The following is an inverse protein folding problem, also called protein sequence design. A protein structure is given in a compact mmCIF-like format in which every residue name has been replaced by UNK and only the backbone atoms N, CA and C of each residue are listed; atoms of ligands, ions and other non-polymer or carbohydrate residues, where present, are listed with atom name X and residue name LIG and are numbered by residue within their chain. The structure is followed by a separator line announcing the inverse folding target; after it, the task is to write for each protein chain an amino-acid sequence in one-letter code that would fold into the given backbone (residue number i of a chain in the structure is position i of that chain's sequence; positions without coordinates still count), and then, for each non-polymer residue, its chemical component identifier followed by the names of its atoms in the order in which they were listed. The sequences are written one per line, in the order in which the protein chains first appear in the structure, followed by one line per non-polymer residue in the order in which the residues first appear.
data_IF_708903342433
#
_entry.id   IF_708903342433
#
_cell.length_a   1.000
_cell.length_b   1.000
_cell.length_c   1.000
_cell.angle_alpha   90.00
_cell.angle_beta   90.00
_cell.angle_gamma   90.00
#
_symmetry.space_group_name_H-M   'P 1'
#
loop_
_entity.id
_entity.type
_entity.pdbx_description
1 polymer ?
#
# COMPACT_ATOMS: atom_id res chain seq x y z
N UNK A 1 32.09 12.23 -1.33
CA UNK A 1 31.55 12.16 -2.70
C UNK A 1 30.81 11.27 -2.73
N UNK A 2 29.48 11.80 -3.07
CA UNK A 2 28.35 10.73 -3.34
C UNK A 2 29.07 9.87 -4.47
N UNK A 3 28.68 8.53 -4.48
CA UNK A 3 28.68 7.40 -5.62
C UNK A 3 27.71 8.65 -7.09
N UNK A 4 28.40 8.67 -8.23
CA UNK A 4 27.53 9.21 -9.19
C UNK A 4 26.40 8.50 -9.17
N UNK A 5 24.79 8.77 -9.30
CA UNK A 5 24.01 8.07 -9.86
C UNK A 5 24.32 7.14 -10.63
N UNK A 6 24.18 5.40 -10.12
CA UNK A 6 24.69 4.62 -10.17
C UNK A 6 23.95 4.32 -11.47
N UNK A 7 23.79 4.66 -13.11
CA UNK A 7 23.14 4.73 -14.10
C UNK A 7 23.91 3.66 -14.73
N UNK A 8 23.06 2.20 -14.02
CA UNK A 8 23.49 1.00 -14.29
C UNK A 8 22.76 0.85 -15.83
N UNK A 9 23.96 0.46 -16.67
CA UNK A 9 23.57 1.00 -18.39
C UNK A 9 23.53 -1.14 -18.56
N UNK A 10 23.55 -1.70 -17.43
CA UNK A 10 23.22 -3.46 -17.60
C UNK A 10 21.86 -3.42 -17.91
N UNK A 11 20.86 -4.69 -18.13
CA UNK A 11 19.61 -5.13 -18.31
C UNK A 11 18.86 -4.38 -17.35
N UNK A 12 17.73 -3.45 -17.85
CA UNK A 12 17.04 -2.96 -16.77
C UNK A 12 16.63 -3.63 -15.63
N UNK A 13 16.98 -3.57 -14.25
CA UNK A 13 16.46 -4.14 -13.30
C UNK A 13 14.93 -4.28 -13.44
N UNK A 14 14.13 -5.60 -13.00
CA UNK A 14 12.78 -5.43 -12.77
C UNK A 14 12.50 -4.46 -11.79
N UNK A 15 11.27 -3.71 -12.07
CA UNK A 15 10.31 -2.22 -11.28
C UNK A 15 10.10 -2.52 -10.05
N UNK A 16 10.51 -4.38 -9.33
CA UNK A 16 10.20 -4.43 -8.13
C UNK A 16 11.21 -5.85 -8.38
N UNK A 17 11.43 -6.66 -6.59
CA UNK A 17 12.51 -7.84 -6.50
C UNK A 17 11.83 -7.97 -5.19
N UNK A 18 11.96 -9.39 -4.70
CA UNK A 18 11.90 -10.28 -3.79
C UNK A 18 13.60 -10.17 -3.01
N UNK A 19 13.55 -9.30 -1.89
CA UNK A 19 15.16 -9.26 -0.92
C UNK A 19 15.15 -10.55 -0.20
N UNK A 20 16.26 -11.25 -0.30
CA UNK A 20 15.97 -12.31 0.60
C UNK A 20 16.70 -11.80 1.48
N UNK A 21 16.31 -12.23 3.09
CA UNK A 21 16.90 -12.09 4.15
C UNK A 21 17.49 -13.29 5.28
N UNK A 22 18.61 -13.56 5.61
CA UNK A 22 18.92 -14.30 6.85
C UNK A 22 18.08 -14.50 7.89
N UNK A 23 17.96 -15.27 8.52
CA UNK A 23 17.06 -15.33 9.79
C UNK A 23 18.12 -14.73 11.34
N UNK A 24 17.38 -13.64 11.81
CA UNK A 24 18.14 -13.16 13.07
C UNK A 24 17.97 -14.47 13.83
N UNK A 25 19.17 -14.54 14.83
CA UNK A 25 19.57 -15.96 15.78
C UNK A 25 18.33 -15.14 16.84
N UNK A 26 18.46 -14.03 17.17
CA UNK A 26 17.70 -13.20 18.50
C UNK A 26 16.35 -12.61 18.08
N UNK A 27 15.72 -13.17 17.17
CA UNK A 27 14.51 -13.04 16.58
C UNK A 27 13.35 -13.13 17.52
N UNK A 28 12.39 -13.16 16.61
CA UNK A 28 10.78 -13.57 17.57
C UNK A 28 10.40 -14.31 16.19
N UNK A 29 10.71 -15.41 16.00
CA UNK A 29 9.97 -16.58 14.56
C UNK A 29 8.41 -15.75 14.58
N UNK A 30 7.69 -15.91 13.76
CA UNK A 30 6.37 -15.88 13.71
C UNK A 30 5.84 -17.67 14.19
N UNK A 31 4.40 -17.33 15.10
CA UNK A 31 3.95 -18.67 14.38
C UNK A 31 3.63 -19.51 13.33
N UNK A 32 3.73 -21.12 13.75
CA UNK A 32 3.55 -21.64 12.38
C UNK A 32 2.05 -21.53 11.39
N UNK A 33 1.50 -21.18 12.56
CA UNK A 33 0.03 -20.79 12.03
C UNK A 33 -0.09 -19.07 11.44
N UNK A 34 0.87 -18.30 11.38
CA UNK A 34 0.95 -17.10 11.05
C UNK A 34 1.87 -17.17 10.23
N UNK A 35 3.31 -17.80 9.84
CA UNK A 35 3.93 -18.43 8.60
C UNK A 35 3.42 -18.18 7.47
N UNK A 36 3.82 -17.48 6.11
CA UNK A 36 2.94 -17.42 5.14
C UNK A 36 2.21 -16.59 4.83
N UNK A 37 1.28 -15.88 6.33
CA UNK A 37 0.48 -14.91 6.01
C UNK A 37 0.82 -13.35 6.25
N UNK A 38 1.85 -13.20 6.68
CA UNK A 38 2.73 -11.86 6.50
C UNK A 38 3.35 -11.48 5.59
N UNK A 39 3.38 -10.43 5.09
CA UNK A 39 3.58 -9.61 4.02
C UNK A 39 4.57 -8.59 4.40
N UNK A 40 5.75 -7.88 4.05
CA UNK A 40 6.70 -6.67 4.30
C UNK A 40 6.45 -6.32 2.66
N UNK A 41 6.95 -5.11 2.94
CA UNK A 41 7.04 -4.17 1.56
C UNK A 41 7.71 -2.90 1.86
N UNK A 42 8.35 -3.01 0.60
CA UNK A 42 9.70 -1.26 0.40
C UNK A 42 9.43 -0.60 -0.65
N UNK A 43 8.21 0.37 -0.75
CA UNK A 43 7.54 1.37 -1.87
C UNK A 43 8.76 2.23 -2.32
N UNK A 44 9.48 2.81 -1.41
CA UNK A 44 10.25 4.66 -1.56
C UNK A 44 11.66 4.02 -1.31
N UNK A 45 12.23 2.89 -1.30
CA UNK A 45 13.77 2.89 -0.69
C UNK A 45 14.41 2.65 -2.23
N UNK A 46 13.57 3.04 -3.30
CA UNK A 46 13.93 2.11 -4.70
C UNK A 46 15.32 3.06 -4.94
N UNK A 47 16.39 2.63 -5.92
CA UNK A 47 17.14 3.26 -6.48
C UNK A 47 17.39 3.54 -8.13
N UNK A 48 16.98 2.77 -8.59
CA UNK A 48 17.17 3.07 -10.01
C UNK A 48 16.23 3.35 -10.81
N UNK A 49 16.80 4.42 -11.93
CA UNK A 49 16.44 5.42 -12.87
C UNK A 49 16.67 5.10 -14.09
N UNK A 50 16.41 4.27 -14.95
CA UNK A 50 16.06 3.65 -16.42
C UNK A 50 16.97 4.80 -17.00
N UNK A 51 17.73 4.33 -17.49
CA UNK A 51 18.06 5.88 -18.64
C UNK A 51 16.71 6.32 -19.90
N UNK A 52 16.31 5.19 -20.18
CA UNK A 52 15.42 6.18 -21.02
C UNK A 52 14.52 7.00 -20.60
N UNK A 53 14.85 7.34 -19.21
CA UNK A 53 13.81 8.38 -18.64
C UNK A 53 14.63 9.78 -17.89
N UNK A 54 15.98 9.38 -18.24
CA UNK A 54 16.83 10.68 -18.33
C UNK A 54 16.95 11.29 -19.38
N UNK A 55 16.08 11.21 -20.36
CA UNK A 55 15.98 12.00 -21.92
C UNK A 55 14.70 12.67 -21.54
N UNK A 56 14.74 14.17 -22.21
CA UNK A 56 13.05 15.12 -22.05
C UNK A 56 12.36 14.71 -23.76
N UNK A 57 11.50 14.88 -23.76
CA UNK A 57 10.84 14.63 -24.89
C UNK A 57 11.16 15.10 -26.10
N UNK A 58 12.16 15.76 -26.23
CA UNK A 58 13.47 16.46 -27.19
C UNK A 58 14.57 15.14 -27.29
N UNK A 59 14.64 14.10 -26.48
CA UNK A 59 15.45 13.55 -26.62
C UNK A 59 16.75 13.81 -25.59
N UNK A 60 16.95 15.10 -25.19
CA UNK A 60 17.54 15.85 -24.26
C UNK A 60 18.06 15.32 -23.41
N UNK A 61 19.22 15.53 -22.78
CA UNK A 61 19.71 14.57 -21.58
C UNK A 61 18.74 15.64 -19.88
N UNK A 62 18.17 15.20 -19.64
CA UNK A 62 17.60 16.00 -18.25
C UNK A 62 18.99 16.27 -17.26
N UNK A 63 18.83 17.84 -16.79
CA UNK A 63 19.97 18.14 -15.96
C UNK A 63 20.21 17.61 -14.58
N UNK A 64 21.28 16.87 -14.34
CA UNK A 64 21.58 15.85 -13.56
C UNK A 64 21.38 16.35 -12.38
N UNK A 65 21.88 17.49 -11.22
CA UNK A 65 22.21 18.59 -10.45
C UNK A 65 20.18 18.68 -10.37
N UNK A 66 19.55 18.76 -11.30
CA UNK A 66 18.00 18.68 -10.20
C UNK A 66 17.14 17.47 -10.19
N UNK A 67 18.05 16.56 -10.85
CA UNK A 67 17.64 14.98 -10.65
C UNK A 67 17.86 14.49 -9.08
N UNK A 68 19.21 14.80 -9.06
CA UNK A 68 19.81 14.19 -7.96
C UNK A 68 19.10 14.77 -6.49
N UNK A 69 19.03 16.27 -6.71
CA UNK A 69 18.40 16.45 -5.35
C UNK A 69 16.64 16.13 -4.93
N UNK A 70 16.20 15.61 -6.30
CA UNK A 70 14.79 14.80 -6.11
C UNK A 70 15.05 13.89 -5.79
N UNK A 71 16.00 12.41 -6.06
CA UNK A 71 16.47 11.74 -5.72
C UNK A 71 16.40 11.35 -4.24
N UNK A 72 17.71 12.21 -3.63
CA UNK A 72 17.69 12.46 -2.04
C UNK A 72 17.41 12.60 -1.70
N UNK A 73 16.31 13.68 -2.06
CA UNK A 73 14.81 14.23 -1.30
C UNK A 73 14.02 13.11 -0.65
N UNK A 74 13.40 12.43 -1.84
CA UNK A 74 11.75 11.56 -1.92
C UNK A 74 12.69 10.19 -1.53
N UNK A 75 13.62 9.59 -1.74
CA UNK A 75 13.74 8.35 -1.38
C UNK A 75 13.86 8.34 -0.05
N UNK A 76 13.18 7.29 0.54
CA UNK A 76 13.16 6.66 1.85
C UNK A 76 14.54 6.14 2.46
N UNK A 77 15.15 6.66 2.58
CA UNK A 77 16.43 6.01 3.07
C UNK A 77 16.34 4.98 4.44
N UNK A 78 16.83 3.84 4.45
CA UNK A 78 16.82 2.97 5.59
C UNK A 78 15.32 2.29 5.38
N UNK A 79 14.55 2.29 5.22
CA UNK A 79 13.40 1.75 4.81
C UNK A 79 13.77 0.11 4.31
N UNK A 80 14.65 0.19 3.23
CA UNK A 80 14.27 -1.60 3.35
C UNK A 80 15.32 -1.94 4.13
N UNK A 81 16.80 -1.54 4.67
CA UNK A 81 17.32 -1.95 6.29
C UNK A 81 16.29 -2.11 7.15
N UNK A 82 15.25 -1.23 7.40
CA UNK A 82 14.32 -1.61 8.59
C UNK A 82 13.75 -3.19 7.96
N UNK A 83 13.14 -2.83 6.92
CA UNK A 83 12.43 -4.38 6.28
C UNK A 83 13.25 -5.12 6.12
N UNK A 84 14.45 -5.78 6.23
CA UNK A 84 15.47 -6.43 6.13
C UNK A 84 15.52 -6.77 7.51
N UNK A 85 15.59 -5.85 8.13
CA UNK A 85 15.67 -6.52 10.04
C UNK A 85 14.19 -7.17 10.56
N UNK A 86 13.43 -6.43 9.63
CA UNK A 86 12.13 -6.52 10.71
C UNK A 86 12.05 -8.48 10.10
N UNK A 87 12.08 -8.44 8.71
CA UNK A 87 11.96 -9.89 7.92
C UNK A 87 12.90 -10.72 8.96
N UNK A 88 14.31 -10.51 8.80
CA UNK A 88 14.91 -11.43 9.90
C UNK A 88 14.34 -12.19 10.71
N UNK A 89 14.34 -11.00 11.53
CA UNK A 89 13.74 -10.63 13.12
C UNK A 89 12.39 -12.03 13.07
N UNK A 90 11.61 -11.65 12.62
CA UNK A 90 10.05 -12.42 12.12
C UNK A 90 10.52 -13.88 11.10
N UNK A 91 11.79 -14.31 11.12
CA UNK A 91 11.99 -15.44 10.62
C UNK A 91 11.72 -15.73 8.93
N UNK A 92 11.19 -14.57 8.35
CA UNK A 92 10.24 -14.83 6.81
C UNK A 92 11.55 -15.03 5.90
N UNK A 93 11.30 -15.07 4.87
CA UNK A 93 12.72 -15.41 3.74
C UNK A 93 12.98 -14.42 2.86
N UNK A 94 12.20 -13.57 3.65
CA UNK A 94 12.63 -12.04 2.42
C UNK A 94 11.08 -10.65 2.80
N UNK A 95 11.34 -10.20 1.97
CA UNK A 95 10.48 -8.74 1.63
C UNK A 95 10.89 -8.19 -0.16
N UNK A 96 9.25 -7.89 -0.50
CA UNK A 96 8.94 -7.06 -1.44
C UNK A 96 9.32 -5.72 -1.54
N UNK A 97 10.48 -5.38 -2.54
CA UNK A 97 10.98 -4.15 -2.93
C UNK A 97 10.86 -3.34 -3.88
N UNK A 98 10.49 -2.24 -4.25
CA UNK A 98 10.15 -1.35 -5.52
C UNK A 98 11.26 -0.82 -5.63
N UNK A 99 12.25 -1.08 -6.82
CA UNK A 99 13.50 -0.78 -7.41
C UNK A 99 13.42 0.16 -8.05
N UNK A 100 12.17 0.75 -8.72
CA UNK A 100 12.13 1.98 -9.09
C UNK A 100 12.25 3.18 -8.35
N UNK A 101 13.38 4.00 -8.56
CA UNK A 101 13.23 5.29 -7.29
C UNK A 101 11.64 6.12 -7.65
N UNK A 102 11.78 6.73 -6.20
CA UNK A 102 10.62 7.35 -5.73
C UNK A 102 10.66 8.40 -6.58
N UNK A 103 11.78 9.17 -6.41
CA UNK A 103 11.54 10.60 -7.18
C UNK A 103 11.69 10.45 -9.55
N UNK A 104 11.29 9.29 -9.74
CA UNK A 104 10.79 9.12 -10.96
C UNK A 104 9.16 8.84 -10.81
N UNK A 105 8.97 7.40 -9.99
CA UNK A 105 7.74 6.93 -9.78
C UNK A 105 7.13 6.74 -8.24
N UNK A 106 6.47 7.67 -7.93
CA UNK A 106 5.78 6.78 -6.59
C UNK A 106 4.74 5.84 -6.86
N UNK A 107 4.98 4.85 -5.98
CA UNK A 107 3.60 3.51 -6.79
C UNK A 107 2.90 4.13 -5.11
N UNK A 108 2.96 4.52 -4.16
CA UNK A 108 1.96 5.11 -3.13
C UNK A 108 0.85 6.35 -3.73
N UNK A 109 1.00 6.63 -4.86
CA UNK A 109 -0.05 7.43 -5.28
C UNK A 109 -0.47 6.60 -6.51
N UNK A 110 -1.41 7.58 -6.92
CA UNK A 110 -2.59 7.11 -8.06
C UNK A 110 -1.83 7.83 -9.61
N UNK A 111 -1.99 6.74 -10.53
CA UNK A 111 -1.53 7.17 -11.64
C UNK A 111 -1.42 8.42 -12.30
N UNK A 112 -0.62 9.34 -13.08
CA UNK A 112 -0.72 10.77 -13.23
C UNK A 112 0.62 11.41 -13.19
N UNK A 113 0.22 12.77 -13.43
CA UNK A 113 1.55 13.56 -13.20
C UNK A 113 1.22 14.91 -12.24
N UNK A 114 2.69 14.81 -11.15
CA UNK A 114 2.74 15.71 -9.97
C UNK A 114 3.27 17.02 -10.81
N UNK A 115 1.92 18.14 -10.62
CA UNK A 115 2.66 19.55 -11.05
C UNK A 115 3.86 19.78 -10.46
N UNK A 116 4.65 21.22 -10.34
CA UNK A 116 5.78 21.18 -9.64
C UNK A 116 5.31 22.51 -8.43
N UNK A 117 5.74 21.72 -7.15
CA UNK A 117 4.87 22.32 -5.98
C UNK A 117 3.69 22.17 -5.62
N UNK A 118 3.24 21.12 -6.41
CA UNK A 118 1.72 20.34 -5.98
C UNK A 118 1.98 19.88 -4.27
N UNK A 119 0.56 20.19 -3.83
CA UNK A 119 0.60 19.77 -1.89
C UNK A 119 0.72 18.31 -2.25
N UNK A 120 1.24 17.85 -0.96
CA UNK A 120 1.23 16.43 -0.56
C UNK A 120 -0.09 15.49 -1.36
N UNK A 121 -1.55 16.39 -1.04
CA UNK A 121 -1.90 15.43 -1.31
C UNK A 121 -2.52 15.51 -2.96
N UNK A 122 -2.10 16.18 -3.61
CA UNK A 122 -2.39 16.46 -4.92
C UNK A 122 -1.15 15.54 -6.01
N UNK A 123 -0.24 14.96 -4.94
CA UNK A 123 0.96 14.22 -5.82
C UNK A 123 -0.24 13.04 -6.23
N UNK A 124 0.26 12.53 -7.84
CA UNK A 124 0.24 11.57 -8.72
C UNK A 124 1.43 10.89 -8.63
N UNK A 125 1.71 9.37 -9.43
CA UNK A 125 3.10 8.62 -9.10
C UNK A 125 3.99 9.08 -10.10
N UNK A 126 3.69 9.74 -11.02
CA UNK A 126 4.74 10.58 -11.96
C UNK A 126 5.71 11.61 -11.06
N UNK A 127 6.68 11.82 -10.81
CA UNK A 127 6.74 12.69 -9.88
C UNK A 127 7.71 13.66 -9.99
N UNK A 128 7.73 15.31 -9.83
CA UNK A 128 8.40 16.61 -10.32
C UNK A 128 10.08 16.12 -9.67
N UNK A 129 11.13 16.13 -10.77
CA UNK A 129 11.11 17.32 -12.09
C UNK A 129 10.53 16.35 -13.24
N UNK A 130 10.50 15.07 -13.66
CA UNK A 130 10.16 14.05 -14.46
C UNK A 130 8.67 14.59 -14.82
N UNK A 131 7.93 14.59 -13.99
CA UNK A 131 6.60 15.09 -14.96
C UNK A 131 6.73 15.85 -15.72
N UNK A 132 7.68 17.12 -15.54
CA UNK A 132 7.68 18.03 -16.77
C UNK A 132 8.53 17.27 -17.86
N UNK A 133 9.47 16.97 -17.68
CA UNK A 133 10.46 16.62 -18.74
C UNK A 133 9.49 15.55 -19.68
N UNK A 134 9.24 14.34 -18.84
CA UNK A 134 8.55 13.26 -19.92
C UNK A 134 7.61 13.65 -20.51
N UNK A 135 7.66 12.89 -22.43
CA UNK A 135 6.69 13.68 -23.15
C UNK A 135 5.72 12.22 -22.53
N UNK A 136 4.25 12.44 -23.38
CA UNK A 136 3.05 11.80 -23.33
C UNK A 136 3.67 10.18 -23.34
N UNK A 137 4.22 9.74 -24.80
CA UNK A 137 4.88 8.19 -24.65
C UNK A 137 5.58 7.69 -23.27
N UNK A 138 6.43 8.43 -23.02
CA UNK A 138 7.46 8.09 -22.17
C UNK A 138 6.29 8.12 -20.48
N UNK A 139 5.63 8.66 -20.80
CA UNK A 139 4.83 8.43 -19.33
C UNK A 139 3.81 7.29 -19.28
N UNK A 140 3.67 6.98 -20.66
CA UNK A 140 2.69 5.82 -20.90
C UNK A 140 3.45 4.95 -20.81
N UNK A 141 4.40 4.74 -20.98
CA UNK A 141 5.23 3.13 -20.74
C UNK A 141 5.70 3.21 -19.48
N UNK A 142 6.52 4.05 -18.43
CA UNK A 142 7.09 4.25 -17.28
C UNK A 142 5.46 3.48 -16.68
N UNK A 143 4.24 3.72 -17.16
CA UNK A 143 3.03 3.77 -16.16
C UNK A 143 2.78 2.40 -16.63
N UNK A 144 2.77 1.70 -17.58
CA UNK A 144 2.60 0.40 -18.31
C UNK A 144 3.40 -0.45 -17.91
N UNK A 145 5.27 -0.43 -18.07
CA UNK A 145 6.23 -0.97 -17.62
C UNK A 145 6.87 -1.27 -16.32
N UNK A 146 6.41 -0.15 -15.51
CA UNK A 146 6.79 -0.38 -14.24
C UNK A 146 5.58 0.05 -13.01
N UNK A 147 4.70 0.90 -13.40
CA UNK A 147 3.56 1.02 -12.69
C UNK A 147 2.43 -0.31 -12.23
N UNK A 148 2.19 -0.78 -13.20
CA UNK A 148 1.29 -1.72 -13.37
C UNK A 148 1.87 -3.16 -13.10
N UNK A 149 3.29 -3.28 -13.33
CA UNK A 149 4.11 -4.59 -12.67
C UNK A 149 3.92 -4.75 -11.78
N UNK A 150 4.85 -3.70 -10.97
CA UNK A 150 4.73 -2.98 -9.38
C UNK A 150 3.36 -3.50 -9.10
N UNK A 151 2.36 -3.15 -9.45
CA UNK A 151 0.61 -3.66 -8.72
C UNK A 151 1.02 -5.29 -8.96
N UNK A 152 1.53 -5.47 -10.31
CA UNK A 152 1.12 -7.54 -10.33
C UNK A 152 1.57 -8.21 -8.80
N UNK A 153 3.04 -7.64 -9.40
CA UNK A 153 4.00 -8.02 -7.89
C UNK A 153 3.31 -7.98 -6.75
N UNK A 154 3.23 -6.89 -6.38
CA UNK A 154 2.47 -6.27 -5.11
C UNK A 154 0.90 -7.13 -4.40
N UNK A 155 0.29 -7.46 -5.90
CA UNK A 155 -0.83 -8.41 -5.16
C UNK A 155 -0.43 -9.68 -5.32
N UNK A 156 0.48 -10.39 -6.02
CA UNK A 156 0.59 -11.80 -6.07
C UNK A 156 1.61 -11.72 -4.17
N UNK A 157 1.96 -10.40 -3.67
CA UNK A 157 2.63 -10.22 -2.19
C UNK A 157 1.79 -10.52 -1.25
N UNK A 158 0.77 -9.97 -1.46
CA UNK A 158 -0.17 -9.28 -0.63
C UNK A 158 -1.60 -10.48 -0.43
N UNK A 159 -2.17 -11.56 -1.71
CA UNK A 159 -2.78 -12.34 -2.53
C UNK A 159 -2.04 -13.50 -0.61
N UNK A 160 -3.59 -13.63 -0.14
CA UNK A 160 -4.07 -14.66 1.11
C UNK A 160 -3.32 -14.20 2.66
N UNK A 161 -2.72 -13.07 2.71
CA UNK A 161 -2.46 -12.52 3.93
C UNK A 161 -2.86 -11.95 4.68
N UNK A 162 -2.94 -11.63 5.89
CA UNK A 162 -3.42 -11.16 7.19
C UNK A 162 -2.71 -10.10 7.37
N UNK A 163 -1.50 -10.00 7.32
CA UNK A 163 -0.45 -8.67 7.50
C UNK A 163 -0.13 -8.30 6.78
N UNK A 164 -0.02 -7.20 6.08
CA UNK A 164 0.44 -5.97 5.02
C UNK A 164 1.45 -5.21 5.85
N UNK A 165 2.49 -5.01 6.06
CA UNK A 165 3.11 -4.09 6.68
C UNK A 165 4.04 -3.43 5.83
N UNK A 166 3.85 -1.82 5.13
CA UNK A 166 4.37 -1.26 4.31
C UNK A 166 5.41 -0.56 5.62
N UNK A 167 6.51 -0.74 5.04
CA UNK A 167 8.03 0.12 5.48
C UNK A 167 8.63 1.57 4.97
N UNK A 168 8.67 2.37 5.13
CA UNK A 168 9.15 3.75 4.98
C UNK A 168 9.66 4.37 5.99
N UNK A 169 10.56 5.63 5.66
CA UNK A 169 11.66 6.89 6.36
C UNK A 169 10.80 7.78 6.30
N UNK A 170 10.86 8.80 7.18
CA UNK A 170 11.14 10.12 7.13
C UNK A 170 11.80 11.46 8.03
N UNK A 171 11.74 11.75 7.32
CA UNK A 171 12.85 13.16 8.43
C UNK A 171 12.72 13.59 9.06
N UNK A 172 13.97 13.92 10.16
CA UNK A 172 13.50 13.90 11.65
C UNK A 172 13.16 15.49 12.40
N UNK A 173 12.37 16.02 10.92
CA UNK A 173 11.85 17.59 11.29
C UNK A 173 10.80 17.87 10.64
N UNK A 174 9.56 18.10 11.19
CA UNK A 174 8.43 18.40 10.41
C UNK A 174 8.50 19.90 9.27
N UNK A 175 8.02 20.20 8.88
CA UNK A 175 8.21 21.62 7.98
C UNK A 175 8.23 22.76 9.22
N UNK A 176 7.44 22.48 9.99
CA UNK A 176 7.45 23.81 10.95
C UNK A 176 8.83 23.40 12.53
N UNK A 177 9.70 22.77 11.62
CA UNK A 177 11.04 22.26 12.71
C UNK A 177 10.86 21.42 14.21
N UNK A 178 9.26 21.63 14.32
CA UNK A 178 9.15 20.80 15.37
C UNK A 178 9.88 18.83 15.22
N UNK A 179 10.34 18.36 16.13
CA UNK A 179 11.00 16.93 15.72
C UNK A 179 10.07 15.92 15.90
N UNK A 180 10.17 14.80 14.84
CA UNK A 180 9.22 13.80 15.04
C UNK A 180 9.62 12.30 15.29
N UNK A 181 8.66 11.82 15.87
CA UNK A 181 9.05 10.88 16.81
C UNK A 181 9.92 10.00 15.78
N UNK A 182 10.37 9.19 16.87
CA UNK A 182 11.10 7.69 16.21
C UNK A 182 10.70 6.67 15.16
N UNK A 183 9.39 6.50 15.64
CA UNK A 183 8.54 5.80 15.13
C UNK A 183 6.74 6.33 14.94
N UNK A 184 6.54 6.19 13.76
CA UNK A 184 5.35 6.14 13.60
C UNK A 184 4.24 5.20 12.73
N UNK A 185 2.90 4.86 13.49
CA UNK A 185 3.02 3.83 13.19
C UNK A 185 0.97 4.08 12.59
N UNK A 186 1.28 4.48 11.11
CA UNK A 186 0.00 4.30 9.96
C UNK A 186 -1.07 3.42 9.80
N UNK A 187 -2.23 4.11 10.56
CA UNK A 187 -3.55 3.12 10.22
C UNK A 187 -4.59 3.70 9.66
N UNK A 188 -5.06 5.20 9.35
CA UNK A 188 -5.83 5.72 9.29
C UNK A 188 -5.69 6.59 8.21
N UNK A 189 -6.56 6.83 7.37
CA UNK A 189 -6.65 7.62 5.57
C UNK A 189 -6.78 8.94 6.02
N UNK A 190 -6.11 10.24 5.32
CA UNK A 190 -6.01 11.21 5.77
C UNK A 190 -7.24 11.60 5.26
N UNK A 191 -7.97 12.00 4.66
CA UNK A 191 -9.47 12.08 3.73
C UNK A 191 -11.08 11.68 4.47
N UNK A 192 -10.25 10.16 5.43
CA UNK A 192 -11.16 10.33 6.29
C UNK A 192 -11.05 10.82 7.46
N UNK A 193 -9.57 11.26 8.01
CA UNK A 193 -9.59 11.97 9.16
C UNK A 193 -10.02 13.28 8.99
N UNK A 194 -10.06 14.26 7.72
CA UNK A 194 -10.17 15.58 7.43
C UNK A 194 -11.69 15.71 7.43
N UNK A 195 -12.45 14.98 6.72
CA UNK A 195 -13.85 14.87 5.98
C UNK A 195 -14.44 14.54 6.56
N UNK A 196 -14.60 13.25 7.73
CA UNK A 196 -15.34 12.60 7.94
C UNK A 196 -16.36 11.23 7.11
N UNK A 197 -15.74 11.57 5.96
CA UNK A 197 -16.35 10.94 4.53
C UNK A 197 -15.45 10.13 3.81
N UNK A 198 -15.69 8.84 3.26
CA UNK A 198 -15.05 8.15 2.21
C UNK A 198 -14.87 9.64 0.94
N UNK A 199 -13.67 9.94 0.23
CA UNK A 199 -13.45 10.67 -0.69
C UNK A 199 -14.28 10.18 -2.02
N UNK A 200 -15.12 11.11 -2.28
CA UNK A 200 -16.12 10.94 -3.56
C UNK A 200 -15.19 10.83 -4.71
N UNK A 201 -15.09 9.50 -5.20
CA UNK A 201 -14.51 9.46 -6.81
C UNK A 201 -13.56 8.89 -6.34
N UNK A 202 -12.66 8.38 -5.95
CA UNK A 202 -11.59 7.58 -5.38
C UNK A 202 -11.74 6.12 -5.08
N UNK A 203 -12.47 6.12 -4.33
CA UNK A 203 -13.39 4.02 -4.41
C UNK A 203 -14.39 4.15 -5.00
N UNK A 204 -14.98 3.03 -5.10
CA UNK A 204 -16.48 2.81 -5.37
C UNK A 204 -17.30 2.69 -4.02
N UNK A 205 -18.76 3.63 -3.92
CA UNK A 205 -19.58 3.61 -3.13
C UNK A 205 -19.72 2.75 -2.14
N UNK A 206 -19.75 1.12 -3.02
CA UNK A 206 -19.86 -0.08 -2.29
C UNK A 206 -18.54 -0.27 -1.01
N UNK A 207 -17.56 0.55 -1.63
CA UNK A 207 -16.48 0.13 -0.30
C UNK A 207 -17.40 0.86 1.01
N UNK A 208 -17.56 -0.26 1.98
CA UNK A 208 -18.11 0.47 3.37
C UNK A 208 -16.65 1.63 4.28
N UNK A 209 -17.67 2.58 4.24
CA UNK A 209 -16.90 4.04 5.18
C UNK A 209 -16.24 3.62 6.47
N UNK A 210 -17.06 2.44 7.27
CA UNK A 210 -16.65 1.67 8.23
C UNK A 210 -15.54 0.93 7.94
N UNK A 211 -14.92 0.09 6.97
CA UNK A 211 -13.28 -0.33 6.13
C UNK A 211 -12.08 0.92 6.28
N UNK A 212 -12.74 2.35 5.98
CA UNK A 212 -11.43 3.13 6.02
C UNK A 212 -11.09 3.23 6.64
N UNK A 213 -11.90 4.01 8.09
CA UNK A 213 -11.31 4.30 9.60
C UNK A 213 -10.43 3.93 9.75
N UNK A 214 -9.84 2.56 9.89
CA UNK A 214 -8.33 1.62 9.99
C UNK A 214 -8.24 0.88 9.23
N UNK A 215 -6.71 1.27 8.22
CA UNK A 215 -6.68 -0.03 7.39
C UNK A 215 -5.78 -1.80 8.44
N UNK A 216 -5.79 -1.21 9.98
CA UNK A 216 -5.17 -2.20 10.42
C UNK A 216 -5.83 -2.67 12.07
N UNK A 217 -5.31 -4.18 12.54
CA UNK A 217 -5.85 -4.37 13.51
C UNK A 217 -5.36 -3.20 14.76
N UNK A 218 -6.20 -2.25 15.52
CA UNK A 218 -6.09 -1.69 16.66
C UNK A 218 -5.02 -2.27 17.81
N UNK A 219 -5.82 -4.05 18.14
CA UNK A 219 -5.02 -4.43 18.85
C UNK A 219 -3.72 -5.32 18.83
N UNK A 220 -2.87 -4.95 17.58
CA UNK A 220 -1.78 -5.40 16.37
C UNK A 220 -1.06 -3.80 17.02
N UNK A 221 -1.75 -3.09 16.23
CA UNK A 221 -1.14 -1.50 16.68
C UNK A 221 -0.47 -0.90 17.78
N UNK A 222 -1.94 -1.23 19.11
CA UNK A 222 -1.47 -0.89 20.29
C UNK A 222 -0.16 -1.77 21.11
N UNK A 223 -0.29 -3.32 20.76
CA UNK A 223 0.74 -4.19 20.94
C UNK A 223 2.30 -3.68 20.28
N UNK A 224 2.83 -3.22 19.16
CA UNK A 224 3.70 -2.66 18.70
C UNK A 224 3.93 -1.40 19.26
N UNK A 225 3.05 -0.29 20.07
CA UNK A 225 3.44 1.16 20.18
C UNK A 225 3.66 0.62 21.42
N UNK A 226 3.44 -0.26 22.58
CA UNK A 226 3.43 -0.46 23.70
C UNK A 226 5.12 -1.24 23.72
N UNK A 227 5.33 -2.24 23.29
CA UNK A 227 6.61 -2.97 22.99
C UNK A 227 7.80 -1.68 22.43
N UNK A 228 7.60 -0.42 21.58
CA UNK A 228 8.62 0.24 21.21
C UNK A 228 8.85 0.87 22.46
N UNK A 229 7.53 1.60 23.36
CA UNK A 229 7.90 2.47 24.55
C UNK A 229 8.41 2.05 25.55
N UNK A 230 8.28 0.82 25.85
CA UNK A 230 8.98 -0.23 27.00
C UNK A 230 10.46 0.02 26.45
N UNK A 231 11.04 0.19 25.14
CA UNK A 231 12.00 -0.31 24.81
C UNK A 231 12.74 1.35 24.88
N UNK A 232 11.77 2.27 24.83
CA UNK A 232 12.14 3.93 24.83
C UNK A 232 12.70 4.40 23.76
N UNK A 233 11.58 3.80 22.56
CA UNK A 233 11.67 4.22 21.24
C UNK A 233 10.55 5.12 21.23
N UNK A 234 10.48 6.15 21.34
CA UNK A 234 9.21 7.29 21.10
C UNK A 234 8.58 7.00 19.97
N UNK A 235 7.16 6.60 20.12
CA UNK A 235 6.25 6.26 19.22
C UNK A 235 5.09 7.26 19.10
N UNK A 236 4.05 7.34 18.26
CA UNK A 236 3.11 7.71 17.56
C UNK A 236 1.91 7.09 16.52
N UNK A 237 0.68 7.76 16.76
CA UNK A 237 0.31 6.79 15.77
C UNK A 237 -0.49 8.19 14.68
N UNK A 238 -0.05 7.80 13.55
CA UNK A 238 -1.16 8.78 12.64
C UNK A 238 0.03 10.44 12.42
N UNK A 239 1.08 9.95 13.05
CA UNK A 239 1.48 11.73 13.05
C UNK A 239 2.84 11.50 12.66
N UNK A 240 3.68 12.44 11.54
CA UNK A 240 3.34 13.60 11.46
C UNK A 240 2.32 13.78 10.18
N UNK A 241 2.28 12.80 9.89
CA UNK A 241 0.41 12.40 8.88
C UNK A 241 -0.31 11.43 8.75
N UNK A 242 -1.53 10.88 8.21
CA UNK A 242 -1.99 9.86 7.64
C UNK A 242 -2.12 9.30 6.81
N UNK A 243 -2.09 8.07 6.34
CA UNK A 243 -2.17 7.26 5.01
C UNK A 243 -2.78 8.37 3.94
N UNK A 244 -1.75 9.16 2.80
CA UNK A 244 -3.22 9.44 1.74
C UNK A 244 -4.26 8.20 1.09
N UNK A 245 -4.86 8.53 0.45
CA UNK A 245 -6.01 7.73 -0.68
C UNK A 245 -5.43 6.55 -1.42
N UNK A 246 -4.51 7.34 -2.25
CA UNK A 246 -3.63 6.67 -2.82
C UNK A 246 -2.35 5.32 -2.42
N UNK A 247 -2.55 5.96 -1.05
CA UNK A 247 -1.20 4.40 -0.19
C UNK A 247 -1.74 3.50 -0.99
N UNK A 248 -0.47 2.18 -0.93
CA UNK A 248 -0.84 0.59 -1.10
C UNK A 248 -1.65 0.62 0.13
N UNK A 249 -1.43 1.17 1.58
CA UNK A 249 -2.04 0.78 2.55
C UNK A 249 -3.67 0.66 2.25
N UNK A 250 -4.01 1.80 2.09
CA UNK A 250 -5.39 2.27 1.70
C UNK A 250 -6.07 1.06 0.69
N UNK A 251 -5.29 1.19 -0.58
CA UNK A 251 -5.71 0.60 -1.73
C UNK A 251 -6.09 -1.18 -1.40
N UNK A 252 -5.16 -1.74 -0.73
CA UNK A 252 -5.00 -3.04 -0.58
C UNK A 252 -6.25 -2.91 0.42
N UNK A 253 -6.83 -2.43 1.11
CA UNK A 253 -8.07 -2.70 2.38
C UNK A 253 -9.24 -2.85 1.26
N UNK A 254 -9.38 -1.77 0.21
CA UNK A 254 -10.28 -1.82 -0.77
C UNK A 254 -10.66 -3.45 -1.58
N UNK A 255 -9.36 -3.26 -2.00
CA UNK A 255 -9.24 -4.71 -2.69
C UNK A 255 -9.44 -5.95 -1.75
N UNK A 256 -9.21 -6.17 -0.70
CA UNK A 256 -9.18 -7.36 0.12
C UNK A 256 -10.24 -7.41 0.80
N UNK A 257 -11.39 -6.03 0.66
CA UNK A 257 -12.48 -6.14 1.05
C UNK A 257 -13.40 -6.59 -0.34
N UNK A 258 -13.15 -6.17 -1.44
CA UNK A 258 -13.85 -6.96 -2.42
C UNK A 258 -13.42 -8.28 -3.20
N UNK A 259 -12.24 -8.80 -2.47
CA UNK A 259 -11.76 -10.35 -2.82
C UNK A 259 -13.11 -11.32 -1.73
N UNK A 260 -13.37 -10.52 -0.70
CA UNK A 260 -13.77 -10.96 0.80
C UNK A 260 -15.56 -11.43 0.28
N UNK A 261 -15.86 -9.92 -0.74
CA UNK A 261 -17.19 -9.87 -0.52
C UNK A 261 -17.55 -10.92 -1.95
N UNK A 262 -16.42 -10.86 -2.92
CA UNK A 262 -16.72 -11.62 -4.20
C UNK A 262 -16.75 -13.44 -3.79
N UNK A 263 -15.89 -13.57 -3.17
CA UNK A 263 -15.70 -15.00 -2.27
C UNK A 263 -17.11 -15.48 -1.43
N UNK A 264 -17.73 -14.52 -0.68
CA UNK A 264 -19.00 -14.80 -0.17
C UNK A 264 -20.06 -14.80 -0.87
N UNK A 265 -20.17 -13.96 -2.33
CA UNK A 265 -20.99 -14.21 -2.90
C UNK A 265 -20.88 -15.34 -4.17
N UNK A 266 -19.88 -15.71 -4.39
CA UNK A 266 -19.69 -17.18 -5.26
C UNK A 266 -20.45 -18.99 -4.23
N UNK A 267 -19.62 -18.45 -3.20
CA UNK A 267 -20.50 -19.51 -1.95
C UNK A 267 -21.30 -19.53 -1.62
N UNK A 268 -22.42 -18.72 -1.88
CA UNK A 268 -24.07 -18.37 -1.40
C UNK A 268 -24.77 -17.95 -2.64
N UNK A 269 -24.15 -17.87 -3.53
CA UNK A 269 -24.98 -18.03 -5.02
C UNK A 269 -24.68 -18.17 -5.89
N UNK A 270 -26.06 -18.70 -7.15
CA UNK A 270 -25.21 -19.18 -8.26
C UNK A 270 -24.87 -18.14 -9.20
N UNK A 271 -24.05 -18.05 -9.85
CA UNK A 271 -23.79 -17.19 -10.76
C UNK A 271 -23.48 -17.77 -12.44
N UNK A 272 -24.31 -17.09 -13.35
CA UNK A 272 -24.10 -17.51 -14.60
C UNK A 272 -23.70 -16.43 -14.81
N UNK A 273 -22.50 -16.98 -16.03
CA UNK A 273 -21.83 -16.57 -17.34
C UNK A 273 -20.50 -15.99 -16.56
N UNK A 274 -19.90 -16.79 -15.28
CA UNK A 274 -18.45 -16.56 -14.54
C UNK A 274 -17.66 -16.90 -15.53
N UNK A 275 -17.69 -17.92 -16.55
CA UNK A 275 -16.42 -18.25 -17.60
C UNK A 275 -16.20 -16.93 -18.73
N UNK A 276 -17.34 -16.23 -18.58
CA UNK A 276 -16.64 -15.17 -20.00
C UNK A 276 -16.41 -14.08 -19.16
N UNK A 277 -15.02 -13.74 -19.92
CA UNK A 277 -14.49 -12.39 -19.25
C UNK A 277 -14.95 -11.09 -19.41
N UNK A 278 -16.06 -11.00 -20.47
CA UNK A 278 -16.92 -9.74 -20.98
C UNK A 278 -18.13 -9.97 -19.91
N UNK A 279 -18.50 -10.90 -19.53
CA UNK A 279 -19.59 -11.11 -18.65
C UNK A 279 -19.75 -9.61 -17.65
N UNK A 280 -21.28 -9.62 -17.21
CA UNK A 280 -21.48 -8.43 -16.50
C UNK A 280 -21.19 -8.66 -15.07
N UNK A 281 -20.89 -9.45 -14.80
CA UNK A 281 -20.32 -10.28 -13.43
C UNK A 281 -18.42 -9.89 -13.49
N UNK A 282 -18.15 -10.79 -14.84
CA UNK A 282 -16.61 -9.98 -14.37
C UNK A 282 -16.17 -8.57 -15.21
N UNK A 283 -16.78 -7.97 -15.78
CA UNK A 283 -17.10 -6.62 -16.01
C UNK A 283 -17.20 -5.63 -14.35
N UNK A 284 -18.19 -5.93 -13.80
CA UNK A 284 -18.08 -5.31 -12.08
C UNK A 284 -17.20 -5.55 -11.16
N UNK A 285 -16.57 -6.66 -11.01
CA UNK A 285 -15.67 -7.46 -10.13
C UNK A 285 -14.48 -6.86 -11.01
N UNK A 286 -14.24 -7.00 -12.34
CA UNK A 286 -12.94 -6.01 -12.89
C UNK A 286 -12.55 -4.50 -12.27
N UNK A 287 -13.71 -3.64 -12.70
CA UNK A 287 -14.26 -2.36 -12.14
C UNK A 287 -13.57 -2.14 -10.45
N UNK A 288 -14.37 -2.88 -9.46
CA UNK A 288 -14.34 -3.19 -8.33
C UNK A 288 -13.36 -3.69 -7.63
N UNK A 289 -12.22 -4.47 -8.10
CA UNK A 289 -10.83 -4.75 -8.17
C UNK A 289 -10.10 -3.59 -8.64
N UNK A 290 -10.35 -2.93 -9.88
CA UNK A 290 -9.28 -1.56 -10.12
C UNK A 290 -9.15 -0.04 -9.16
N UNK A 291 -8.25 -0.81 -7.63
CA UNK A 291 -8.14 0.21 -6.70
C UNK A 291 -6.65 1.26 -7.33
N UNK A 292 -6.02 0.71 -8.70
CA UNK A 292 -5.76 1.62 -9.06
C UNK A 292 -5.59 2.58 -10.02
N UNK A 293 -6.91 2.35 -10.46
CA UNK A 293 -7.47 3.05 -11.55
C UNK A 293 -7.04 3.05 -13.12
N UNK A 294 -6.60 1.91 -12.95
CA UNK A 294 -5.51 1.96 -14.50
C UNK A 294 -6.58 1.56 -15.83
N UNK A 295 -7.99 0.98 -15.26
CA UNK A 295 -8.45 0.27 -16.50
C UNK A 295 -9.28 1.04 -17.36
N UNK A 296 -9.41 1.51 -18.08
CA UNK A 296 -10.21 2.16 -19.01
C UNK A 296 -11.80 2.12 -19.12
N UNK A 297 -11.74 0.51 -19.06
CA UNK A 297 -13.16 -0.05 -18.89
C UNK A 297 -13.56 0.01 -17.84
N UNK A 298 -12.72 0.40 -16.90
CA UNK A 298 -13.42 0.22 -15.40
C UNK A 298 -14.07 1.70 -15.32
N UNK A 299 -13.73 2.54 -15.79
CA UNK A 299 -13.47 4.05 -15.56
C UNK A 299 -14.94 4.33 -16.30
N UNK A 300 -14.65 3.58 -17.51
CA UNK A 300 -16.23 3.81 -18.43
C UNK A 300 -17.15 3.27 -17.68
N UNK A 301 -17.22 2.02 -17.29
CA UNK A 301 -18.23 1.52 -16.17
C UNK A 301 -18.91 2.31 -15.46
N UNK A 302 -17.74 2.87 -14.32
CA UNK A 302 -17.36 4.01 -13.04
C UNK A 302 -18.70 5.11 -13.95
N UNK A 303 -18.56 5.67 -14.94
CA UNK A 303 -18.88 6.68 -15.34
C UNK A 303 -20.54 6.96 -16.00
N UNK A 304 -20.93 4.94 -16.51
CA UNK A 304 -22.43 4.93 -16.76
C UNK A 304 -22.55 4.77 -15.26
N UNK A 305 -22.28 4.06 -14.30
CA UNK A 305 -22.74 3.79 -12.89
C UNK A 305 -23.01 5.17 -11.86
N UNK A 306 -22.01 5.68 -12.12
CA UNK A 306 -22.04 7.12 -10.82
C UNK A 306 -21.92 8.15 -11.45
N UNK A 307 -21.61 8.44 -12.47
CA UNK A 307 -21.59 10.07 -13.38
C UNK A 307 -22.87 9.86 -14.29
N UNK A 308 -23.76 8.93 -14.31
CA UNK A 308 -24.89 8.34 -15.21
C UNK A 308 -24.64 8.97 -16.36
N UNK A 309 -23.66 8.80 -17.46
CA UNK A 309 -22.84 8.95 -18.10
C UNK A 309 -23.04 8.20 -19.37
N UNK A 310 -23.61 8.46 -20.65
CA UNK A 310 -24.15 7.38 -21.86
C UNK A 310 -23.09 6.19 -21.72
N UNK A 311 -23.38 5.07 -22.38
CA UNK A 311 -22.05 3.84 -22.61
C UNK A 311 -22.33 4.02 -23.85
N UNK A 312 -20.93 3.68 -24.36
CA UNK A 312 -20.07 3.21 -25.32
C UNK A 312 -21.16 3.05 -26.38
N UNK A 313 -21.57 3.60 -28.00
CA UNK A 313 -21.91 2.82 -29.22
C UNK A 313 -22.09 1.23 -29.50
N UNK A 314 -22.88 0.75 -29.18
CA UNK A 314 -23.25 -0.79 -29.41
C UNK A 314 -22.90 -1.70 -28.08
N UNK A 315 -22.91 -0.82 -27.19
CA UNK A 315 -22.29 -1.89 -25.15
C UNK A 315 -23.79 -1.25 -24.16
N UNK A 316 -24.70 -0.82 -24.84
CA UNK A 316 -25.95 -0.49 -24.51
C UNK A 316 -26.77 -1.18 -23.06
N UNK A 317 -26.82 -2.66 -24.38
CA UNK A 317 -27.20 -3.71 -23.35
C UNK A 317 -26.08 -4.59 -22.49
N UNK A 318 -24.77 -4.56 -22.80
CA UNK A 318 -23.51 -5.05 -21.37
C UNK A 318 -23.62 -3.99 -20.82
N UNK A 319 -23.66 -2.61 -20.65
CA UNK A 319 -23.66 -2.23 -19.68
C UNK A 319 -25.15 -1.71 -19.07
N UNK A 320 -26.48 -2.43 -19.73
CA UNK A 320 -27.63 -2.50 -18.40
C UNK A 320 -27.67 -3.54 -17.89
N UNK A 321 -26.81 -4.70 -18.43
CA UNK A 321 -26.51 -5.90 -17.54
C UNK A 321 -25.87 -6.04 -16.35
N UNK A 322 -24.88 -5.14 -16.46
CA UNK A 322 -23.60 -5.01 -15.61
C UNK A 322 -24.22 -3.68 -14.73
N UNK A 323 -24.90 -3.07 -14.77
CA UNK A 323 -26.12 -2.13 -13.73
C UNK A 323 -26.64 -3.15 -12.82
N UNK A 324 -27.67 -3.67 -13.75
CA UNK A 324 -28.11 -5.14 -12.86
C UNK A 324 -27.41 -5.92 -11.89
N UNK A 325 -26.45 -6.79 -12.12
CA UNK A 325 -25.41 -7.37 -11.55
C UNK A 325 -24.65 -6.40 -10.08
N UNK A 326 -24.48 -5.23 -10.29
CA UNK A 326 -23.35 -4.18 -9.87
C UNK A 326 -24.99 -3.98 -8.46
N UNK A 327 -26.27 -3.60 -8.86
CA UNK A 327 -27.21 -3.68 -7.80
C UNK A 327 -27.41 -4.76 -7.10
N UNK A 328 -27.19 -6.46 -7.68
CA UNK A 328 -27.08 -7.21 -7.03
C UNK A 328 -25.56 -7.45 -5.88
N UNK A 329 -25.25 -7.08 -6.52
CA UNK A 329 -24.01 -7.22 -5.82
C UNK A 329 -24.10 -5.70 -4.31
N UNK A 330 -24.40 -4.99 -4.60
CA UNK A 330 -24.87 -3.53 -3.53
C UNK A 330 -26.10 -4.34 -2.61
N UNK A 331 -26.93 -5.38 -3.17
CA UNK A 331 -28.12 -5.60 -2.12
C UNK A 331 -27.55 -7.08 -1.20
N UNK A 332 -26.53 -7.49 -1.78
CA UNK A 332 -25.68 -8.66 -1.22
C UNK A 332 -25.12 -8.04 -0.04
N UNK A 333 -23.70 -7.27 -0.38
CA UNK A 333 -23.25 -6.41 0.61
C UNK A 333 -24.73 -5.30 1.97
N UNK A 334 -25.44 -5.26 1.57
CA UNK A 334 -26.50 -4.68 2.10
C UNK A 334 -26.92 -5.04 3.03
N UNK A 335 -27.49 -6.87 2.52
CA UNK A 335 -28.43 -7.64 3.54
C UNK A 335 -28.54 -7.67 4.26
N UNK A 336 -29.58 -8.36 5.18
CA UNK A 336 -29.77 -8.16 6.67
C UNK A 336 -28.61 -6.99 7.40
N UNK A 337 -28.90 -5.94 7.32
CA UNK A 337 -28.33 -4.76 7.83
C UNK A 337 -27.08 -4.63 7.83
N UNK A 338 -26.38 -4.95 6.63
CA UNK A 338 -25.21 -4.98 6.38
C UNK A 338 -24.17 -6.63 7.59
N UNK A 339 -24.86 -7.18 7.63
CA UNK A 339 -24.06 -8.43 8.44
C UNK A 339 -22.85 -8.92 7.45
N UNK A 340 -22.75 -8.86 6.36
CA UNK A 340 -21.69 -9.35 5.33
C UNK A 340 -20.17 -8.20 5.83
N UNK A 341 -20.54 -7.00 5.77
CA UNK A 341 -19.51 -5.97 6.26
C UNK A 341 -19.16 -5.80 7.54
N UNK A 342 -20.39 -6.58 8.61
CA UNK A 342 -20.18 -6.59 9.99
C UNK A 342 -19.29 -7.85 10.19
N UNK A 343 -19.23 -9.09 9.54
CA UNK A 343 -18.67 -10.42 9.42
C UNK A 343 -17.20 -10.08 8.99
N UNK A 344 -17.27 -9.12 8.17
CA UNK A 344 -15.50 -8.76 7.40
C UNK A 344 -14.57 -8.25 8.71
N UNK A 345 -15.52 -7.04 9.02
CA UNK A 345 -14.71 -6.06 9.83
C UNK A 345 -14.78 -6.71 11.56
N UNK A 346 -15.44 -8.01 12.07
CA UNK A 346 -14.86 -8.74 12.82
C UNK A 346 -14.14 -9.23 13.08
N UNK A 347 -13.50 -10.44 11.10
CA UNK A 347 -13.16 -11.22 11.12
C UNK A 347 -11.66 -11.17 11.25
N UNK A 348 -11.13 -12.37 12.02
CA UNK A 348 -10.12 -12.95 12.54
C UNK A 348 -8.98 -12.70 10.82
N UNK A 349 -9.69 -13.38 9.91
CA UNK A 349 -8.80 -13.33 8.74
C UNK A 349 -9.01 -11.67 7.65
N UNK A 350 -9.43 -11.07 8.46
CA UNK A 350 -9.47 -9.90 8.01
C UNK A 350 -8.03 -9.11 7.75
N UNK A 351 -7.97 -8.94 6.44
CA UNK A 351 -6.03 -8.35 6.31
C UNK A 351 -5.93 -6.90 7.00
N UNK A 352 -4.86 -6.79 7.96
CA UNK A 352 -4.02 -5.76 8.62
C UNK A 352 -3.50 -5.35 7.79
N UNK A 353 -3.48 -4.34 7.27
CA UNK A 353 -2.54 -2.95 6.70
C UNK A 353 -1.88 -2.12 7.41
N UNK A 354 -0.92 -2.20 7.41
CA UNK A 354 -0.04 -1.19 8.46
C UNK A 354 0.70 -0.52 7.94
N UNK A 355 1.34 0.76 7.83
CA UNK A 355 2.17 1.70 7.57
C UNK A 355 3.37 1.89 8.67
N UNK A 356 4.48 1.60 8.62
CA UNK A 356 5.54 1.78 9.84
C UNK A 356 6.57 2.89 9.32
N UNK A 357 6.45 4.03 9.83
CA UNK A 357 7.28 4.84 9.19
C UNK A 357 9.21 5.09 10.23
N UNK A 358 9.90 4.95 10.03
CA UNK A 358 10.67 5.09 10.95
C UNK A 358 11.57 6.05 10.64
N UNK A 359 12.15 7.26 11.74
CA UNK A 359 12.92 8.33 11.30
C UNK A 359 14.58 8.18 10.72
N UNK A 360 14.46 8.92 9.11
CA UNK A 360 15.61 8.36 8.95
C UNK A 360 17.01 8.64 9.40
N UNK A 361 16.93 9.85 10.41
CA UNK A 361 18.29 10.00 11.07
C UNK A 361 18.98 8.76 12.04
N UNK A 362 17.58 7.72 12.30
CA UNK A 362 17.59 6.75 13.38
C UNK A 362 18.52 5.66 12.59
N UNK A 363 18.18 5.30 11.15
CA UNK A 363 18.23 4.20 10.75
C UNK A 363 19.55 4.57 9.43
N UNK A 364 19.61 5.66 8.72
CA UNK A 364 20.68 5.97 8.36
C UNK A 364 21.39 7.35 8.54
N UNK A 365 22.60 7.89 8.42
CA UNK A 365 23.45 8.54 8.74
C UNK A 365 24.04 9.41 7.21
N UNK A 366 23.75 10.90 8.01
CA UNK A 366 23.99 12.10 6.99
C UNK A 366 24.56 12.90 7.70
N UNK A 367 25.70 13.39 6.59
CA UNK A 367 26.50 14.39 6.60
C UNK A 367 26.19 15.64 5.43
N UNK A 368 26.02 16.58 6.10
CA UNK A 368 25.68 18.35 5.18
C UNK A 368 24.20 17.59 4.33
N UNK A 369 23.11 16.71 4.84
CA UNK A 369 22.43 16.36 4.18
C UNK A 369 22.14 15.56 3.17
N UNK A 370 23.37 14.90 2.91
CA UNK A 370 23.99 13.82 2.56
C UNK A 370 23.63 12.25 2.77
N UNK A 371 23.55 11.64 2.06
CA UNK A 371 23.19 10.32 3.20
C UNK A 371 24.87 9.58 2.93
N UNK A 372 24.88 8.83 4.10
CA UNK A 372 26.25 8.50 4.32
C UNK A 372 26.40 6.83 3.95
N UNK A 373 25.61 6.15 5.37
CA UNK A 373 25.34 5.20 5.14
C UNK A 373 24.33 4.56 6.65
N UNK A 374 24.22 3.34 6.82
CA UNK A 374 23.71 2.39 7.01
C UNK A 374 23.61 2.63 8.80
N UNK A 375 22.59 2.81 10.04
CA UNK A 375 22.96 2.49 10.98
C UNK A 375 22.56 1.13 11.36
N UNK A 376 22.90 0.29 11.41
CA UNK A 376 22.55 -1.29 11.57
C UNK A 376 21.89 -1.82 12.72
N UNK A 377 22.19 -1.30 13.94
CA UNK A 377 22.15 -1.62 15.61
C UNK A 377 20.97 -1.05 15.62
N UNK A 378 20.71 -0.24 15.50
CA UNK A 378 19.52 0.64 15.97
C UNK A 378 18.26 0.29 14.79
N UNK A 379 18.46 0.04 13.51
CA UNK A 379 17.39 -1.04 12.55
C UNK A 379 17.31 -2.09 12.78
N UNK A 380 18.22 -2.87 14.07
CA UNK A 380 17.89 -4.42 14.14
C UNK A 380 17.45 -4.08 15.79
N UNK A 381 17.39 -3.17 16.42
CA UNK A 381 16.79 -2.89 17.40
C UNK A 381 15.12 -2.76 17.63
N UNK A 382 14.73 -1.47 16.56
CA UNK A 382 13.40 -1.11 16.20
C UNK A 382 13.12 -2.76 15.75
N UNK A 383 13.19 -3.48 14.73
CA UNK A 383 12.64 -4.53 14.23
C UNK A 383 12.85 -5.73 14.88
N UNK A 384 13.65 -6.07 16.10
CA UNK A 384 13.70 -7.16 17.32
C UNK A 384 12.07 -6.50 17.94
N UNK A 385 12.21 -5.22 18.32
CA UNK A 385 11.40 -4.86 19.22
C UNK A 385 9.50 -5.60 18.80
N UNK A 386 9.74 -4.38 17.43
CA UNK A 386 8.35 -5.34 16.55
C UNK A 386 8.14 -5.78 16.16
N UNK A 387 8.97 -7.33 15.75
CA UNK A 387 8.83 -8.59 15.53
C UNK A 387 8.48 -9.46 16.73
N UNK A 388 8.57 -9.24 17.94
CA UNK A 388 8.46 -9.85 19.42
C UNK A 388 7.09 -9.07 19.33
N UNK A 389 6.24 -8.15 18.95
CA UNK A 389 4.76 -7.69 19.08
C UNK A 389 4.44 -7.99 18.36
N UNK A 390 4.34 -7.98 16.91
CA UNK A 390 4.21 -9.25 16.15
C UNK A 390 3.84 -10.71 16.36
N UNK A 391 4.90 -11.73 16.95
CA UNK A 391 4.67 -12.82 16.94
C UNK A 391 3.78 -12.69 18.45
N UNK A 392 3.51 -11.76 19.05
CA UNK A 392 3.04 -11.88 20.29
C UNK A 392 1.04 -12.29 19.81
N UNK A 393 0.88 -10.84 19.15
CA UNK A 393 -0.35 -10.64 18.49
C UNK A 393 -0.55 -11.80 17.75
N UNK A 394 -0.26 -12.60 17.36
CA UNK A 394 -0.88 -13.83 16.73
C UNK A 394 -0.96 -14.71 17.34
N UNK A 395 0.40 -15.39 18.34
CA UNK A 395 0.01 -16.38 19.11
C UNK A 395 -0.83 -16.07 20.37
N UNK A 396 -1.26 -14.65 20.92
CA UNK A 396 -2.11 -14.38 21.87
C UNK A 396 -3.14 -13.68 21.66
N UNK A 397 -3.27 -12.20 21.29
CA UNK A 397 -4.03 -11.56 21.09
C UNK A 397 -5.31 -11.83 19.99
N UNK A 398 -5.17 -12.41 18.65
CA UNK A 398 -5.71 -12.74 17.94
C UNK A 398 -6.81 -14.10 18.35
N UNK A 399 -6.10 -15.02 19.17
CA UNK A 399 -6.95 -15.85 19.61
C UNK A 399 -7.75 -15.54 20.40
N UNK A 400 -7.28 -14.82 21.33
CA UNK A 400 -8.12 -13.67 22.62
C UNK A 400 -9.63 -13.48 21.95
N UNK A 401 -8.90 -12.80 20.79
CA UNK A 401 -10.57 -12.08 20.05
C UNK A 401 -11.44 -12.95 19.43
N UNK A 402 -10.64 -13.96 18.66
CA UNK A 402 -11.77 -15.05 18.60
C UNK A 402 -12.39 -15.50 19.16
N UNK A 403 -11.93 -15.67 20.70
CA UNK A 403 -12.79 -16.22 22.14
C UNK A 403 -13.42 -15.88 22.31
N UNK A 404 -13.72 -14.12 22.26
CA UNK A 404 -14.11 -13.22 22.51
C UNK A 404 -15.36 -12.80 22.00
N UNK A 405 -15.13 -12.76 20.43
CA UNK A 405 -16.11 -13.06 19.42
C UNK A 405 -17.20 -14.25 19.54
N UNK A 406 -16.61 -15.44 19.57
CA UNK A 406 -17.41 -16.47 19.94
C UNK A 406 -18.53 -16.25 20.73
N UNK A 407 -17.82 -15.86 22.02
CA UNK A 407 -18.73 -15.97 23.50
C UNK A 407 -19.94 -15.09 23.51
N UNK A 408 -19.69 -13.99 22.16
CA UNK A 408 -20.90 -13.03 21.71
C UNK A 408 -22.10 -13.64 20.96
N UNK A 409 -21.75 -14.91 20.36
CA UNK A 409 -22.12 -15.50 19.18
C UNK A 409 -23.98 -16.13 20.32
N UNK A 410 -25.03 -15.58 19.91
CA UNK A 410 -26.20 -16.52 20.74
C UNK A 410 -26.43 -17.84 20.31
N UNK A 411 -25.89 -18.66 19.38
CA UNK A 411 -26.12 -19.94 19.69
C UNK A 411 -24.73 -21.05 20.29
N UNK A 412 -24.11 -20.18 21.03
CA UNK A 412 -22.97 -20.65 22.22
C UNK A 412 -23.87 -20.49 23.75
N UNK A 413 -24.30 -19.48 23.53
CA UNK A 413 -25.47 -19.26 24.95
C UNK A 413 -26.50 -20.21 24.63
#
# INVERSE_FOLDING_TARGET
MLPPLELSTETLPLPHEHVAVEPDPDGSPLPSEAAGRVSIDVIHDGWAIPEAYLVDAGGVRIREANLQEAFVRERDWGASLVAGCLASALHMSGFFRVTTARALLDFGRFPGSTPRGAEFLLRHAINYPFSQHLGFEAKWRLLEEHYDKISVGMDEVISGRTLKIGVHTYDEHNPNQSRRPAVSLLTRSLGHHRNLEVPLGVFDPLFPEELVEFTADRILRARISLGLEEAAIHTEANYPYALPEGSVEVRSQVWFFFQYLRRRMEDELEIEGRADPRSPWNLVWAMLMDTNLRSSESELLRSYLHMYRRPPNGLESVFRRARAEYERVRAFARADGGAVVKAYRTSVERTSSLGLEVRKDIVWRFEDGRPVGPKWDEARTIARVIARAISTYFERDLHQKQWALAAQDPRFQ
#
